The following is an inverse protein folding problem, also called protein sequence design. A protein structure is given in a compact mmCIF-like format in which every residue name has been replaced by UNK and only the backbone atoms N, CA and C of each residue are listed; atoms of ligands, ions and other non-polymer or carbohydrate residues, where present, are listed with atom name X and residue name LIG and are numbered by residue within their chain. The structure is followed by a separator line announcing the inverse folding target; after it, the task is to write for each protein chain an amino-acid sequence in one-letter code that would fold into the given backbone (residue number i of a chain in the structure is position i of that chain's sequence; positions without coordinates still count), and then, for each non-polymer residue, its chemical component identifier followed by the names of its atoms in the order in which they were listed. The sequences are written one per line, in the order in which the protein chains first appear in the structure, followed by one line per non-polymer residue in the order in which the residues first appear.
data_IF_864925407293
#
_entry.id   IF_864925407293
#
_cell.length_a   1.000
_cell.length_b   1.000
_cell.length_c   1.000
_cell.angle_alpha   90.00
_cell.angle_beta   90.00
_cell.angle_gamma   90.00
#
_symmetry.space_group_name_H-M   'P 1'
#
loop_
_entity.id
_entity.type
_entity.pdbx_description
1 polymer ?
#
# COMPACT_ATOMS: atom_id res chain seq x y z
N UNK A 1 19.99 14.31 -9.30
CA UNK A 1 19.23 14.69 -8.29
C UNK A 1 18.14 13.91 -8.45
N UNK A 2 17.02 14.68 -8.98
CA UNK A 2 16.08 13.42 -9.53
C UNK A 2 15.80 12.42 -9.66
N UNK A 3 16.56 12.17 -10.73
CA UNK A 3 16.77 10.45 -10.71
C UNK A 3 17.34 9.48 -9.80
N UNK A 4 18.05 10.24 -8.81
CA UNK A 4 18.29 9.42 -7.08
C UNK A 4 17.10 9.74 -6.55
N UNK A 5 16.37 10.66 -6.31
CA UNK A 5 15.05 10.59 -5.55
C UNK A 5 13.85 9.44 -6.05
N UNK A 6 13.97 9.10 -7.54
CA UNK A 6 13.24 8.09 -8.08
C UNK A 6 13.70 7.30 -7.87
N UNK A 7 14.89 7.02 -7.80
CA UNK A 7 15.79 4.99 -7.55
C UNK A 7 15.31 5.04 -5.92
N UNK A 8 15.47 5.74 -5.17
CA UNK A 8 15.24 5.55 -3.57
C UNK A 8 13.81 5.74 -3.15
N UNK A 9 12.69 6.16 -4.47
CA UNK A 9 11.60 5.58 -3.97
C UNK A 9 11.03 4.19 -4.38
N UNK A 10 11.80 3.87 -6.05
CA UNK A 10 11.48 2.82 -6.43
C UNK A 10 12.16 1.26 -5.83
N UNK A 11 12.78 1.39 -5.35
CA UNK A 11 13.56 0.74 -3.97
C UNK A 11 13.06 0.26 -2.35
N UNK A 12 11.81 0.52 -2.42
CA UNK A 12 11.05 1.25 -1.69
C UNK A 12 9.44 2.18 -1.48
N UNK A 13 8.66 1.68 -2.00
CA UNK A 13 7.16 2.87 -2.15
C UNK A 13 6.37 3.06 -0.83
N UNK A 14 7.04 3.10 0.28
CA UNK A 14 6.41 3.34 1.40
C UNK A 14 7.83 4.25 2.21
N UNK A 15 8.76 4.61 1.32
CA UNK A 15 9.47 5.77 1.75
C UNK A 15 9.20 7.23 2.33
N UNK A 16 8.92 7.69 2.98
CA UNK A 16 8.26 9.08 3.49
C UNK A 16 9.11 10.00 2.74
N UNK A 17 8.71 11.31 1.92
CA UNK A 17 9.48 12.45 1.62
C UNK A 17 10.54 13.06 2.68
N UNK A 18 10.19 13.11 3.75
CA UNK A 18 11.14 13.21 4.63
C UNK A 18 12.31 12.34 5.18
N UNK A 19 12.25 10.64 4.68
CA UNK A 19 12.78 10.00 5.04
C UNK A 19 13.70 10.22 3.33
N UNK A 20 13.35 10.50 2.30
CA UNK A 20 13.94 10.14 1.23
C UNK A 20 15.15 11.65 1.19
N UNK A 21 14.58 12.91 2.16
CA UNK A 21 15.22 14.22 2.64
C UNK A 21 16.62 14.20 3.20
N UNK A 22 16.63 12.56 4.37
CA UNK A 22 17.22 12.64 5.42
C UNK A 22 18.30 11.53 4.44
N UNK A 23 18.22 10.44 3.73
CA UNK A 23 19.06 9.83 3.14
C UNK A 23 20.02 10.68 2.12
N UNK A 24 19.26 12.14 1.61
CA UNK A 24 19.87 12.56 0.53
C UNK A 24 21.08 13.35 1.26
N UNK A 25 20.53 13.96 2.40
CA UNK A 25 21.71 14.96 3.28
C UNK A 25 22.97 13.93 3.73
N UNK A 26 22.91 12.48 4.46
CA UNK A 26 23.60 11.45 4.80
C UNK A 26 24.35 11.17 3.71
N UNK A 27 23.72 10.51 2.28
CA UNK A 27 24.68 10.54 1.30
C UNK A 27 25.32 11.38 0.36
N UNK A 28 25.32 12.58 0.11
CA UNK A 28 25.63 13.54 -0.64
C UNK A 28 26.15 15.08 0.34
N UNK A 29 25.52 14.71 1.36
CA UNK A 29 25.69 16.17 2.03
C UNK A 29 24.79 17.37 1.58
N UNK A 30 24.08 17.28 1.21
CA UNK A 30 22.85 18.11 0.88
C UNK A 30 21.52 18.45 1.15
N UNK A 31 21.49 19.69 1.71
CA UNK A 31 19.99 19.59 2.45
C UNK A 31 19.12 20.11 1.54
N UNK A 32 18.03 18.90 1.48
CA UNK A 32 16.40 19.22 0.38
C UNK A 32 15.75 19.40 1.31
N UNK A 33 14.80 20.16 1.27
CA UNK A 33 13.72 20.33 2.14
C UNK A 33 12.50 19.13 1.87
N UNK A 34 11.61 18.91 2.49
CA UNK A 34 10.44 17.38 2.39
C UNK A 34 9.95 18.33 1.21
N UNK A 35 9.26 19.33 1.22
CA UNK A 35 8.34 20.17 0.07
C UNK A 35 8.86 20.05 -1.41
N UNK A 36 10.32 19.66 -1.54
CA UNK A 36 10.66 19.95 -2.73
C UNK A 36 11.14 18.26 -3.22
N UNK A 37 11.51 17.39 -2.29
CA UNK A 37 11.32 15.92 -2.72
C UNK A 37 10.01 15.56 -2.58
N UNK A 38 8.98 16.09 -2.58
CA UNK A 38 6.86 15.87 -2.72
C UNK A 38 6.76 16.21 -4.02
N UNK A 39 7.81 17.82 -4.54
CA UNK A 39 7.26 18.10 -5.83
C UNK A 39 7.80 17.46 -7.27
N UNK A 40 9.42 17.40 -6.80
CA UNK A 40 10.14 15.87 -7.91
C UNK A 40 8.79 14.63 -7.86
N UNK A 41 8.48 14.12 -7.00
CA UNK A 41 7.91 12.77 -7.01
C UNK A 41 6.86 13.32 -7.70
N UNK A 42 5.86 14.06 -7.71
CA UNK A 42 4.85 14.56 -8.17
C UNK A 42 4.93 15.08 -9.78
N UNK A 43 6.32 15.38 -10.10
CA UNK A 43 6.38 15.46 -11.27
C UNK A 43 6.90 14.86 -12.03
N UNK A 44 7.04 13.16 -11.41
CA UNK A 44 7.22 11.74 -12.02
C UNK A 44 6.11 11.14 -12.51
N UNK A 45 5.07 12.01 -12.10
CA UNK A 45 3.18 11.58 -11.69
C UNK A 45 2.82 10.41 -11.32
N UNK A 46 3.88 10.54 -9.80
CA UNK A 46 3.32 9.55 -8.38
C UNK A 46 1.90 10.18 -7.81
N UNK A 47 0.84 9.46 -7.35
CA UNK A 47 0.00 9.80 -7.06
C UNK A 47 -0.40 9.15 -5.39
N UNK A 48 -0.64 9.98 -3.97
CA UNK A 48 -0.99 9.54 -3.17
C UNK A 48 -2.27 8.56 -2.72
N UNK A 49 -1.72 7.28 -2.07
CA UNK A 49 -2.73 6.53 -1.62
C UNK A 49 -3.26 5.57 -0.61
N UNK A 50 -4.09 5.30 0.06
CA UNK A 50 -3.82 4.71 1.36
C UNK A 50 -3.29 3.03 0.94
N UNK A 51 -2.23 2.71 1.94
CA UNK A 51 -1.37 1.15 1.51
C UNK A 51 -2.49 0.34 1.98
N UNK A 52 -2.72 -0.94 1.13
CA UNK A 52 -3.35 -1.87 1.35
C UNK A 52 -3.33 -2.68 2.65
N UNK A 53 -3.83 -2.82 3.72
CA UNK A 53 -2.86 -3.78 4.42
C UNK A 53 -3.71 -5.26 4.01
N UNK A 54 -2.78 -6.30 3.72
CA UNK A 54 -2.91 -7.71 3.33
C UNK A 54 -2.14 -8.54 4.21
N UNK A 55 -3.32 -9.44 4.53
CA UNK A 55 -3.15 -10.36 5.80
C UNK A 55 -1.92 -11.47 4.84
N UNK A 56 -0.76 -11.55 5.63
CA UNK A 56 0.53 -12.84 5.28
C UNK A 56 -0.23 -14.24 5.32
N UNK A 57 -0.27 -14.42 4.02
CA UNK A 57 -0.90 -15.32 3.53
C UNK A 57 0.35 -16.73 3.63
N UNK A 58 0.34 -18.06 4.28
CA UNK A 58 1.38 -19.32 3.84
C UNK A 58 1.13 -19.77 2.99
N UNK A 59 2.05 -20.44 2.34
CA UNK A 59 1.69 -21.21 1.32
C UNK A 59 0.66 -22.13 1.01
N UNK A 60 0.13 -22.86 2.21
CA UNK A 60 -0.55 -23.62 2.59
C UNK A 60 -2.13 -23.12 2.45
N UNK A 61 -2.00 -22.04 3.03
CA UNK A 61 -3.28 -21.58 3.19
C UNK A 61 -3.46 -20.53 1.49
N UNK A 62 -2.78 -20.34 0.94
CA UNK A 62 -3.04 -19.88 -0.59
C UNK A 62 -3.45 -21.05 -1.55
N UNK A 63 -2.98 -21.81 -1.24
CA UNK A 63 -3.63 -23.29 -1.58
C UNK A 63 -5.05 -23.59 -1.03
N UNK A 64 -5.21 -23.51 -0.05
CA UNK A 64 -6.57 -23.95 0.63
C UNK A 64 -7.79 -22.91 0.11
N UNK A 65 -7.45 -21.84 0.05
CA UNK A 65 -8.23 -20.52 -0.43
C UNK A 65 -8.70 -20.38 -1.71
N UNK A 66 -7.75 -20.95 -2.82
CA UNK A 66 -7.40 -21.44 -3.90
C UNK A 66 -8.80 -22.31 -4.38
N UNK A 67 -8.64 -23.91 -3.22
CA UNK A 67 -9.42 -24.47 -3.21
C UNK A 67 -10.90 -24.72 -3.32
N UNK A 68 -11.10 -23.31 -2.27
CA UNK A 68 -12.05 -23.05 -1.55
C UNK A 68 -12.83 -22.24 -3.00
N UNK A 69 -12.28 -21.27 -3.54
CA UNK A 69 -12.86 -20.64 -4.41
C UNK A 69 -13.21 -21.05 -5.80
N UNK A 70 -13.80 -22.30 -5.47
CA UNK A 70 -14.36 -23.04 -6.41
C UNK A 70 -16.15 -22.83 -6.58
N UNK A 71 -16.31 -21.70 -4.99
CA UNK A 71 -17.86 -21.61 -4.86
C UNK A 71 -18.13 -20.34 -5.96
N UNK A 72 -17.25 -20.09 -6.44
CA UNK A 72 -17.73 -18.74 -7.24
C UNK A 72 -18.55 -19.13 -8.25
N UNK A 73 -18.88 -20.31 -9.02
CA UNK A 73 -20.14 -20.43 -9.56
C UNK A 73 -21.09 -21.23 -8.67
N UNK A 74 -21.51 -21.06 -7.58
CA UNK A 74 -22.55 -20.81 -7.31
C UNK A 74 -23.38 -20.43 -7.61
N UNK A 75 -24.88 -21.00 -7.07
CA UNK A 75 -26.20 -20.24 -7.82
C UNK A 75 -26.41 -19.14 -6.75
N UNK A 76 -27.52 -17.92 -7.35
CA UNK A 76 -27.74 -17.21 -6.73
C UNK A 76 -28.87 -18.09 -5.03
N UNK A 77 -29.25 -18.97 -5.31
CA UNK A 77 -30.53 -19.19 -4.64
C UNK A 77 -29.08 -20.01 -3.38
N UNK A 78 -28.39 -20.73 -3.47
CA UNK A 78 -27.16 -21.14 -3.12
C UNK A 78 -26.74 -20.13 -1.70
N UNK A 79 -26.60 -19.28 -2.39
CA UNK A 79 -25.89 -18.02 -2.06
C UNK A 79 -26.77 -17.14 -0.58
N UNK A 80 -28.30 -17.23 -1.24
CA UNK A 80 -29.61 -16.80 -0.32
C UNK A 80 -29.53 -17.35 1.03
N UNK A 81 -29.27 -18.87 1.07
CA UNK A 81 -29.06 -20.03 2.17
C UNK A 81 -28.15 -19.81 3.14
N UNK A 82 -26.99 -19.14 2.95
CA UNK A 82 -25.99 -18.91 3.57
C UNK A 82 -26.02 -17.90 4.97
N UNK A 83 -25.86 -18.01 5.69
CA UNK A 83 -25.96 -16.99 6.94
C UNK A 83 -24.20 -16.91 7.58
N UNK A 84 -24.02 -15.54 7.31
CA UNK A 84 -22.01 -15.79 7.47
C UNK A 84 -22.57 -14.77 8.88
N UNK A 85 -21.03 -14.99 9.78
CA UNK A 85 -21.31 -14.25 10.93
C UNK A 85 -19.68 -13.99 11.62
N UNK A 86 -19.36 -12.87 12.19
CA UNK A 86 -18.18 -12.67 12.15
C UNK A 86 -18.54 -11.90 13.32
N UNK A 87 -17.38 -11.50 14.31
CA UNK A 87 -17.24 -9.91 15.07
C UNK A 87 -16.09 -9.18 14.59
N UNK A 88 -16.73 -8.19 15.17
CA UNK A 88 -15.90 -6.76 14.55
C UNK A 88 -15.73 -5.73 15.80
N UNK A 89 -14.30 -5.02 15.27
CA UNK A 89 -14.31 -4.24 16.82
C UNK A 89 -15.01 -2.39 16.15
N UNK A 90 -15.16 -2.11 17.14
CA UNK A 90 -16.29 -0.67 17.21
C UNK A 90 -15.19 -0.04 18.20
N UNK A 91 -14.21 1.37 17.03
CA UNK A 91 -13.82 2.29 18.23
C UNK A 91 -14.89 3.21 18.62
N UNK A 92 -14.86 3.85 19.85
CA UNK A 92 -15.77 4.90 20.52
C UNK A 92 -14.23 6.11 20.27
N UNK A 93 -13.24 6.30 20.78
CA UNK A 93 -12.18 6.89 20.38
C UNK A 93 -11.24 6.72 20.00
N UNK A 94 -10.45 7.21 18.46
CA UNK A 94 -9.11 6.97 18.30
C UNK A 94 -9.37 6.12 16.69
N UNK A 95 -8.70 5.99 16.08
CA UNK A 95 -9.32 4.72 14.62
C UNK A 95 -7.48 4.34 14.64
N UNK A 96 -7.34 3.23 13.88
CA UNK A 96 -6.33 2.00 13.87
C UNK A 96 -5.22 2.92 13.07
N UNK A 97 -5.29 4.08 12.51
CA UNK A 97 -4.04 4.58 11.51
C UNK A 97 -4.65 4.13 9.92
N UNK A 98 -3.84 4.89 9.34
CA UNK A 98 -3.48 4.60 7.96
C UNK A 98 -2.10 4.94 7.19
N UNK A 99 -1.64 4.49 6.76
CA UNK A 99 -0.27 4.76 6.21
C UNK A 99 -0.77 5.44 4.68
N UNK A 100 -0.41 6.29 3.71
CA UNK A 100 -0.24 6.81 2.57
C UNK A 100 1.11 6.34 2.38
N UNK A 101 1.03 5.56 1.06
CA UNK A 101 2.00 5.62 0.26
C UNK A 101 2.15 6.23 -1.37
N UNK A 102 3.02 6.43 -2.16
CA UNK A 102 2.72 7.21 -3.58
C UNK A 102 2.48 5.75 -4.59
N UNK A 103 2.12 6.02 -5.24
CA UNK A 103 2.07 4.96 -6.52
C UNK A 103 2.05 5.46 -8.24
N UNK A 104 2.48 4.67 -9.05
CA UNK A 104 2.46 5.09 -10.32
C UNK A 104 0.81 4.60 -10.96
N UNK A 105 0.00 5.42 -11.67
CA UNK A 105 -1.44 4.70 -11.55
C UNK A 105 -1.91 4.20 -12.53
N UNK A 106 -0.64 3.62 -13.71
CA UNK A 106 -0.38 2.78 -14.54
C UNK A 106 -0.04 1.19 -14.03
N UNK A 107 0.91 1.00 -12.99
CA UNK A 107 1.45 -0.16 -12.20
C UNK A 107 0.16 -0.40 -11.34
N UNK A 108 -0.89 -0.26 -10.97
CA UNK A 108 -2.21 -1.08 -10.32
C UNK A 108 -1.91 -1.65 -9.22
N UNK A 109 -2.06 -1.00 -8.17
CA UNK A 109 -2.47 -1.56 -7.14
C UNK A 109 -0.91 -2.20 -6.06
N UNK A 110 -0.39 -1.00 -5.41
CA UNK A 110 0.34 -0.89 -4.03
C UNK A 110 -0.21 -1.54 -3.22
#
# INVERSE_FOLDING_TARGET
MKICIKSLYESNSFITSLEISKNIEEKFNIKISRPTVSRILKNFGLLTKIAVKKPLLRPINIVKRFKISKFLGMKNETLKRIIFTDETKFNLFNSDGVQYVRYYPEKGMI
#
